data_IF_298750472611
#
_entry.id   IF_298750472611
#
_cell.length_a   1.000
_cell.length_b   1.000
_cell.length_c   1.000
_cell.angle_alpha   90.00
_cell.angle_beta   90.00
_cell.angle_gamma   90.00
#
_symmetry.space_group_name_H-M   'P 1'
#
loop_
_entity.id
_entity.type
_entity.pdbx_description
1 polymer ?
#
# COMPACT_ATOMS: atom_id res chain seq x y z
N UNK A 1 -18.14 -6.90 -8.56
CA UNK A 1 -18.23 -5.30 -8.11
C UNK A 1 -18.05 -4.38 -8.85
N UNK A 2 -18.91 -3.19 -9.09
CA UNK A 2 -18.34 -2.32 -9.79
C UNK A 2 -17.62 -1.22 -9.40
N UNK A 3 -16.29 -1.10 -8.98
CA UNK A 3 -15.43 -0.41 -8.12
C UNK A 3 -14.03 0.55 -9.54
N UNK A 4 -13.88 1.12 -9.00
CA UNK A 4 -12.57 1.53 -9.72
C UNK A 4 -11.01 1.35 -9.53
N UNK A 5 -10.63 0.50 -10.15
CA UNK A 5 -9.20 -0.53 -9.36
C UNK A 5 -8.11 1.08 -9.64
N UNK A 6 -7.28 1.14 -8.48
CA UNK A 6 -6.07 2.08 -8.77
C UNK A 6 -5.09 1.15 -10.21
N UNK A 7 -5.35 -0.24 -10.21
CA UNK A 7 -4.23 -0.47 -11.14
C UNK A 7 -4.57 0.33 -12.77
N UNK A 8 -6.19 0.99 -12.81
CA UNK A 8 -6.42 0.89 -13.83
C UNK A 8 -6.65 2.55 -14.26
N UNK A 9 -5.89 3.51 -13.14
CA UNK A 9 -5.41 4.83 -12.92
C UNK A 9 -3.84 5.23 -13.45
N UNK A 10 -4.36 6.85 -14.18
CA UNK A 10 -2.73 7.30 -14.20
C UNK A 10 -2.19 7.69 -12.89
N UNK A 11 -0.76 7.85 -11.80
CA UNK A 11 -0.87 7.98 -11.02
C UNK A 11 0.33 9.29 -11.20
N UNK A 12 0.82 9.57 -11.86
CA UNK A 12 2.20 10.30 -12.21
C UNK A 12 2.11 11.62 -11.52
N UNK A 13 2.85 12.06 -10.85
CA UNK A 13 2.85 13.29 -10.18
C UNK A 13 1.36 13.54 -9.46
N UNK A 14 0.93 12.75 -9.19
CA UNK A 14 0.05 12.71 -8.11
C UNK A 14 0.08 12.38 -6.38
N UNK A 15 -0.37 12.69 -5.97
CA UNK A 15 -0.35 12.50 -4.38
C UNK A 15 -1.44 11.36 -4.26
N UNK A 16 -0.91 10.42 -3.72
CA UNK A 16 -2.06 8.71 -3.70
C UNK A 16 -1.96 8.72 -1.81
N UNK A 17 -3.75 8.73 -1.27
CA UNK A 17 -3.66 8.13 -0.29
C UNK A 17 -4.23 6.66 -0.48
N UNK A 18 -3.70 6.07 0.65
CA UNK A 18 -3.29 4.65 0.43
C UNK A 18 -4.24 3.83 1.74
N UNK A 19 -5.07 3.69 1.86
CA UNK A 19 -5.98 3.10 3.34
C UNK A 19 -5.20 1.46 3.55
N UNK A 20 -3.90 1.26 3.96
CA UNK A 20 -3.82 -0.23 3.98
C UNK A 20 -3.91 -0.71 5.41
N UNK A 21 -4.17 -2.31 5.57
CA UNK A 21 -4.04 -2.87 7.02
C UNK A 21 -2.39 -2.56 7.81
N UNK A 22 -2.51 -2.20 8.69
CA UNK A 22 -0.73 -1.92 9.03
C UNK A 22 -1.35 -2.42 10.45
N UNK A 23 -2.41 -3.04 11.04
CA UNK A 23 -2.86 -3.30 12.27
C UNK A 23 -1.89 -4.16 12.97
N UNK A 24 -0.82 -4.10 13.04
CA UNK A 24 0.69 -5.79 13.51
C UNK A 24 0.53 -5.79 14.97
N UNK A 25 0.97 -7.05 15.10
CA UNK A 25 1.65 -6.81 16.61
C UNK A 25 2.65 -5.99 16.87
N UNK A 26 2.79 -5.55 17.97
CA UNK A 26 3.88 -5.20 18.42
C UNK A 26 4.38 -5.49 19.89
N UNK A 27 5.71 -5.29 20.28
CA UNK A 27 5.86 -5.47 21.41
C UNK A 27 7.50 -4.76 21.67
N UNK A 28 7.06 -3.74 22.41
CA UNK A 28 8.43 -2.90 22.78
C UNK A 28 9.00 -2.40 21.71
N UNK A 29 8.32 -1.92 20.96
CA UNK A 29 8.01 -0.69 20.04
C UNK A 29 8.62 -2.00 18.73
N UNK A 30 8.80 -3.24 18.46
CA UNK A 30 9.43 -3.99 17.28
C UNK A 30 7.92 -4.72 17.22
N UNK A 31 7.99 -4.89 15.89
CA UNK A 31 7.03 -5.44 14.45
C UNK A 31 7.13 -6.74 15.08
N UNK A 32 6.14 -8.06 15.22
CA UNK A 32 6.75 -9.51 16.02
C UNK A 32 6.00 -10.07 14.73
N UNK A 33 5.12 -9.99 14.11
CA UNK A 33 4.82 -10.21 12.90
C UNK A 33 4.32 -9.13 11.46
N UNK A 34 4.87 -9.44 10.85
CA UNK A 34 5.04 -8.86 9.55
C UNK A 34 4.11 -8.87 8.74
N UNK A 35 3.24 -10.02 9.07
CA UNK A 35 2.65 -10.48 7.30
C UNK A 35 1.53 -9.48 6.38
N UNK A 36 1.05 -8.36 7.28
CA UNK A 36 -0.09 -7.34 7.07
C UNK A 36 0.79 -6.52 6.45
N UNK A 37 2.23 -5.97 6.85
CA UNK A 37 2.63 -5.25 6.17
C UNK A 37 3.57 -6.08 4.91
N UNK A 38 3.67 -6.99 4.97
CA UNK A 38 4.23 -8.01 3.26
C UNK A 38 2.86 -8.10 2.79
N UNK A 39 1.93 -8.59 3.02
CA UNK A 39 0.56 -8.08 2.22
C UNK A 39 0.10 -6.87 1.28
N UNK A 40 0.41 -5.26 2.04
CA UNK A 40 0.03 -4.56 1.76
C UNK A 40 1.67 -3.77 0.61
N UNK A 41 2.71 -4.61 0.88
CA UNK A 41 3.66 -3.94 0.32
C UNK A 41 3.20 -4.21 -1.52
N UNK A 42 3.09 -4.98 -1.99
CA UNK A 42 2.79 -4.98 -3.49
C UNK A 42 1.89 -3.41 -4.16
N UNK A 43 1.08 -3.10 -2.99
CA UNK A 43 0.06 -2.41 -3.50
C UNK A 43 0.95 -0.25 -3.71
N UNK A 44 1.82 -0.69 -2.55
CA UNK A 44 2.32 0.69 -2.40
C UNK A 44 4.05 0.54 -3.43
N UNK A 45 4.12 -0.51 -3.93
CA UNK A 45 5.22 -0.30 -4.92
C UNK A 45 4.82 -0.16 -5.98
N UNK A 46 3.54 -0.75 -6.22
CA UNK A 46 2.65 -0.74 -7.54
C UNK A 46 2.56 0.82 -7.29
N UNK A 47 2.10 1.49 -6.90
CA UNK A 47 1.69 2.85 -6.66
C UNK A 47 3.08 4.13 -6.62
N UNK A 48 4.40 3.81 -6.22
CA UNK A 48 5.19 4.33 -6.44
C UNK A 48 5.49 4.50 -7.35
N UNK A 49 5.68 2.91 -8.23
CA UNK A 49 6.36 2.28 -10.07
C UNK A 49 5.66 3.55 -10.46
N UNK A 50 3.93 3.80 -10.56
CA UNK A 50 3.15 4.37 -11.08
C UNK A 50 2.92 5.85 -11.09
N UNK A 51 3.74 6.26 -9.91
CA UNK A 51 4.20 8.15 -9.57
C UNK A 51 5.56 8.37 -10.55
N UNK A 52 5.70 7.10 -10.46
CA UNK A 52 7.50 7.76 -11.06
C UNK A 52 8.17 7.36 -12.44
N UNK A 53 7.02 6.68 -13.31
CA UNK A 53 7.35 6.81 -14.19
C UNK A 53 5.99 7.81 -15.06
#
# INVERSE_FOLDING_TARGET
MSVIKMSDLDLAGKRVLIRSDLNVPVKDGKVTSDARIRASLPTIEAALNKALA
#
